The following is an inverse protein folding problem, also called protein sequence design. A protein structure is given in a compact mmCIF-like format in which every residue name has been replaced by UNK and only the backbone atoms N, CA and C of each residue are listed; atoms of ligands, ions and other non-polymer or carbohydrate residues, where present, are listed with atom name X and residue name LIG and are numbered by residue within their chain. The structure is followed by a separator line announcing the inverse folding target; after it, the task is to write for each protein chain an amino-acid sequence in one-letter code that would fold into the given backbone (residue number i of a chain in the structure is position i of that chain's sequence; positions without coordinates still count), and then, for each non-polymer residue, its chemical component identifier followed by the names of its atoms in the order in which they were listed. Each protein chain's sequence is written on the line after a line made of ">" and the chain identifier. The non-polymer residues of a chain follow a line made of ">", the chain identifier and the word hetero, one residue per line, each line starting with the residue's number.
data_IF_546025456287
#
_entry.id   IF_546025456287
#
_cell.length_a   1.000
_cell.length_b   1.000
_cell.length_c   1.000
_cell.angle_alpha   90.00
_cell.angle_beta   90.00
_cell.angle_gamma   90.00
#
_symmetry.space_group_name_H-M   'P 1'
#
loop_
_entity.id
_entity.type
_entity.pdbx_description
1 polymer ?
#
# COMPACT_ATOMS: atom_id res chain seq x y z
N UNK A 1 21.39 -4.46 -14.54
CA UNK A 1 21.64 -3.51 -13.50
C UNK A 1 20.84 -4.18 -12.32
N UNK A 2 20.96 -5.02 -11.22
CA UNK A 2 20.44 -4.52 -9.91
C UNK A 2 20.08 -3.74 -9.55
N UNK A 3 18.44 -3.32 -9.50
CA UNK A 3 18.42 -2.11 -8.68
C UNK A 3 18.09 -2.29 -7.31
N UNK A 4 18.67 -1.90 -6.58
CA UNK A 4 18.41 -2.61 -5.24
C UNK A 4 17.34 -1.41 -4.71
N UNK A 5 16.09 -1.78 -5.13
CA UNK A 5 14.77 -1.15 -4.95
C UNK A 5 14.32 -2.13 -3.24
N UNK A 6 14.36 -1.41 -1.95
CA UNK A 6 13.74 -2.13 -1.14
C UNK A 6 12.62 -2.12 -1.23
N UNK A 7 11.92 -3.41 -0.38
CA UNK A 7 10.48 -3.42 -0.01
C UNK A 7 10.14 -2.94 1.29
N UNK A 8 9.08 -3.38 1.63
CA UNK A 8 8.52 -2.56 3.05
C UNK A 8 9.48 -3.18 4.21
N UNK A 9 9.38 -4.43 4.23
CA UNK A 9 9.97 -4.97 5.34
C UNK A 9 11.49 -4.99 5.36
N UNK A 10 12.29 -4.75 4.09
CA UNK A 10 13.85 -4.56 4.48
C UNK A 10 13.99 -2.80 5.16
N UNK A 11 13.07 -2.18 4.37
CA UNK A 11 13.41 -0.96 5.09
C UNK A 11 12.34 -0.35 6.40
N UNK A 12 11.32 -1.25 7.12
CA UNK A 12 11.13 -1.45 7.83
C UNK A 12 11.34 -2.10 9.14
N UNK A 13 11.48 -3.26 8.42
CA UNK A 13 12.51 -4.30 9.25
C UNK A 13 11.83 -4.68 10.50
N UNK A 14 10.36 -5.32 9.87
CA UNK A 14 9.53 -5.13 10.97
C UNK A 14 9.41 -6.83 11.36
N UNK A 15 10.69 -7.66 10.68
CA UNK A 15 10.43 -9.03 10.86
C UNK A 15 9.14 -10.11 10.87
N UNK A 16 8.35 -9.38 10.10
CA UNK A 16 7.07 -10.40 9.96
C UNK A 16 6.73 -10.68 8.53
N UNK A 17 8.07 -10.60 7.87
CA UNK A 17 8.54 -11.55 6.60
C UNK A 17 7.87 -12.84 6.72
N UNK A 18 8.17 -13.88 5.67
CA UNK A 18 8.24 -15.49 6.08
C UNK A 18 9.18 -15.86 6.68
N UNK A 19 9.33 -16.23 7.81
CA UNK A 19 11.11 -16.93 8.53
C UNK A 19 11.36 -15.72 9.41
N UNK A 20 10.77 -14.49 9.21
CA UNK A 20 11.14 -13.37 10.53
C UNK A 20 11.34 -13.45 11.66
N UNK A 21 11.56 -13.19 12.75
CA UNK A 21 11.23 -13.35 14.19
C UNK A 21 10.55 -12.57 14.84
N UNK A 22 9.62 -11.93 14.14
CA UNK A 22 8.45 -11.38 14.89
C UNK A 22 6.73 -11.75 14.56
N UNK A 23 6.96 -13.11 13.89
CA UNK A 23 5.80 -14.25 13.15
C UNK A 23 4.86 -14.56 14.24
N UNK A 24 5.99 -14.93 15.47
CA UNK A 24 5.69 -16.04 16.60
C UNK A 24 4.88 -15.07 17.52
N UNK A 25 4.90 -13.59 17.58
CA UNK A 25 4.46 -12.54 18.24
C UNK A 25 3.22 -11.79 17.75
N UNK A 26 3.56 -11.19 16.83
CA UNK A 26 2.33 -10.50 15.45
C UNK A 26 1.77 -11.26 14.57
N UNK A 27 1.91 -12.65 14.44
CA UNK A 27 1.68 -12.98 12.98
C UNK A 27 2.39 -12.65 11.65
N UNK A 28 2.28 -13.95 10.77
CA UNK A 28 2.99 -13.40 9.30
C UNK A 28 2.14 -11.82 8.66
N UNK A 29 2.85 -11.18 8.32
CA UNK A 29 2.37 -9.90 7.18
C UNK A 29 1.92 -10.55 5.78
N UNK A 30 1.01 -10.12 5.23
CA UNK A 30 0.21 -10.48 4.10
C UNK A 30 1.35 -9.91 3.08
N UNK A 31 1.68 -8.99 2.97
CA UNK A 31 2.48 -7.92 1.91
C UNK A 31 3.91 -8.75 1.31
N UNK A 32 4.47 -10.29 1.88
CA UNK A 32 5.59 -10.40 1.20
C UNK A 32 4.96 -11.62 0.46
N UNK A 33 4.19 -12.05 0.76
CA UNK A 33 3.18 -13.35 0.45
C UNK A 33 1.81 -12.85 -0.62
N UNK A 34 1.66 -11.29 -1.19
CA UNK A 34 0.73 -10.94 -2.07
C UNK A 34 1.22 -11.04 -3.46
N UNK A 35 1.28 -12.42 -3.68
CA UNK A 35 2.07 -12.54 -5.25
C UNK A 35 1.31 -11.28 -6.74
N UNK A 36 0.15 -11.43 -6.45
CA UNK A 36 -0.34 -10.50 -7.57
C UNK A 36 -0.70 -9.48 -7.80
N UNK A 37 0.75 -8.34 -6.61
CA UNK A 37 0.78 -6.97 -6.42
C UNK A 37 2.16 -7.23 -6.82
N UNK A 38 3.23 -8.59 -7.62
CA UNK A 38 4.23 -8.55 -7.69
C UNK A 38 4.71 -7.61 -8.90
N UNK A 39 5.91 -6.73 -8.53
CA UNK A 39 6.18 -5.86 -10.02
C UNK A 39 5.81 -4.48 -9.93
N UNK A 40 5.10 -4.61 -9.03
CA UNK A 40 4.46 -2.87 -8.73
C UNK A 40 5.53 -1.86 -8.22
N UNK A 41 5.47 -1.07 -8.51
CA UNK A 41 6.88 0.29 -8.34
C UNK A 41 7.80 -1.42 -8.39
N UNK A 42 8.18 -1.74 -9.58
CA UNK A 42 9.79 -2.61 -9.13
C UNK A 42 9.61 -2.85 -7.70
N UNK A 43 8.55 -3.72 -7.04
CA UNK A 43 9.28 -4.41 -5.92
C UNK A 43 8.45 -5.78 -5.78
N UNK A 44 9.10 -6.40 -5.04
CA UNK A 44 8.57 -8.47 -4.88
C UNK A 44 7.09 -8.23 -4.29
N UNK A 45 6.42 -8.95 -4.98
CA UNK A 45 5.06 -8.93 -4.19
C UNK A 45 4.30 -7.77 -3.82
N UNK A 46 3.50 -7.55 -2.49
CA UNK A 46 3.07 -6.29 -2.30
C UNK A 46 4.39 -5.24 -1.74
N UNK A 47 5.75 -5.94 -1.39
CA UNK A 47 6.61 -4.98 -0.82
C UNK A 47 6.91 -3.49 -1.38
N UNK A 48 6.79 -3.02 -2.23
CA UNK A 48 6.38 -1.54 -2.91
C UNK A 48 5.29 -0.90 -3.13
N UNK A 49 4.22 -1.42 -2.97
CA UNK A 49 2.89 -1.59 -2.75
C UNK A 49 2.14 -1.49 -1.32
N UNK A 50 2.48 -1.90 -0.63
CA UNK A 50 2.08 -2.55 1.02
C UNK A 50 1.13 -1.26 1.27
N UNK A 51 0.59 -0.04 1.02
CA UNK A 51 -0.86 1.36 1.68
C UNK A 51 -1.68 0.04 0.81
N UNK A 52 -1.67 0.05 -0.70
CA UNK A 52 -2.69 -1.11 -1.37
C UNK A 52 -3.45 -2.03 -0.17
N UNK A 53 -2.25 -2.64 0.16
CA UNK A 53 -3.00 -4.03 0.81
C UNK A 53 -3.28 -3.85 2.28
N UNK A 54 -3.08 -2.27 3.05
CA UNK A 54 -3.58 -2.24 3.94
C UNK A 54 -5.40 -1.52 3.74
N UNK A 55 -5.05 -0.77 2.77
CA UNK A 55 -6.27 -0.32 2.11
C UNK A 55 -7.69 -1.37 1.93
N UNK A 56 -6.63 -2.25 1.23
CA UNK A 56 -7.84 -4.08 0.69
C UNK A 56 -8.36 -4.70 2.12
N UNK A 57 -7.69 -4.73 3.00
CA UNK A 57 -7.23 -5.58 4.39
C UNK A 57 -8.46 -4.93 4.82
N UNK A 58 -8.89 -3.74 5.17
CA UNK A 58 -9.96 -2.89 5.80
C UNK A 58 -10.98 -2.74 5.41
N UNK A 59 -10.97 -2.82 3.73
CA UNK A 59 -12.22 -3.49 3.14
C UNK A 59 -13.07 -4.67 2.97
N UNK A 60 -12.22 -6.19 3.19
CA UNK A 60 -12.13 -7.16 3.56
C UNK A 60 -12.66 -8.07 4.64
N UNK A 61 -12.45 -6.57 5.91
CA UNK A 61 -13.07 -7.17 7.41
C UNK A 61 -14.59 -6.41 7.57
N UNK A 62 -15.15 -5.66 6.60
CA UNK A 62 -16.22 -4.66 6.81
C UNK A 62 -16.22 -3.75 7.96
N UNK A 63 -14.68 -3.75 8.65
CA UNK A 63 -14.26 -2.75 9.46
C UNK A 63 -13.87 -1.74 8.31
N UNK A 64 -14.54 -0.59 8.04
CA UNK A 64 -14.09 0.62 7.19
C UNK A 64 -13.06 1.12 7.95
N UNK A 65 -11.89 1.08 7.28
CA UNK A 65 -10.80 1.80 7.52
C UNK A 65 -10.85 2.71 8.24
N UNK A 66 -10.57 3.45 8.98
CA UNK A 66 -10.45 4.74 9.73
C UNK A 66 -9.98 5.52 9.40
N UNK A 67 -10.38 6.94 8.74
CA UNK A 67 -9.80 7.55 7.81
C UNK A 67 -8.46 8.06 8.61
N UNK A 68 -7.98 7.90 9.46
CA UNK A 68 -6.73 8.26 10.17
C UNK A 68 -5.54 6.95 9.77
N UNK A 69 -6.12 5.44 9.60
CA UNK A 69 -5.33 4.54 9.43
C UNK A 69 -4.58 4.53 7.87
N UNK A 70 -5.58 5.09 6.79
CA UNK A 70 -5.06 5.58 5.53
C UNK A 70 -3.94 6.81 5.65
N UNK A 71 -4.38 7.98 6.83
CA UNK A 71 -3.41 8.60 6.74
C UNK A 71 -2.61 8.52 6.92
N UNK A 72 -2.10 7.76 8.24
CA UNK A 72 -0.80 7.21 8.67
C UNK A 72 0.13 6.22 7.17
N UNK A 73 -0.97 5.82 6.36
CA UNK A 73 -0.21 5.03 5.76
C UNK A 73 0.36 5.85 4.63
N UNK A 74 -0.32 7.28 4.48
CA UNK A 74 0.56 8.09 3.56
C UNK A 74 1.33 8.91 4.28
N UNK A 75 1.23 9.18 5.32
CA UNK A 75 2.64 10.25 6.40
C UNK A 75 3.42 8.83 6.44
N UNK A 76 3.70 7.94 6.33
CA UNK A 76 4.74 6.41 6.06
C UNK A 76 6.05 7.05 5.47
N UNK A 77 7.16 6.79 6.04
CA UNK A 77 8.18 7.06 5.74
C UNK A 77 8.71 6.09 4.30
N UNK A 78 8.82 5.08 4.19
CA UNK A 78 8.27 4.33 3.26
C UNK A 78 7.62 4.78 2.23
N UNK A 79 6.51 4.83 2.13
CA UNK A 79 5.21 5.32 0.86
C UNK A 79 5.76 6.15 0.61
N UNK A 80 6.50 7.27 1.07
CA UNK A 80 7.43 8.80 0.84
C UNK A 80 8.52 8.25 0.07
N UNK A 81 9.14 7.75 1.04
CA UNK A 81 10.41 7.22 0.34
C UNK A 81 9.89 6.51 -1.29
N UNK A 82 9.41 5.73 -1.10
CA UNK A 82 8.44 5.05 -2.82
C UNK A 82 8.22 6.11 -3.60
N UNK A 83 7.51 7.24 -3.30
CA UNK A 83 6.65 8.00 -4.08
C UNK A 83 8.17 8.94 -4.78
N UNK A 84 9.15 9.58 -3.98
CA UNK A 84 10.43 10.14 -4.50
C UNK A 84 11.16 9.36 -4.88
N UNK A 85 11.29 8.19 -4.89
CA UNK A 85 12.12 7.38 -5.96
C UNK A 85 11.50 7.13 -7.67
N UNK A 86 10.11 7.06 -7.75
CA UNK A 86 9.35 6.95 -8.81
C UNK A 86 9.39 8.30 -9.52
N UNK A 87 10.11 9.44 -10.19
CA UNK A 87 10.20 10.02 -11.00
C UNK A 87 8.96 9.46 -12.40
N UNK A 88 8.03 9.20 -12.20
CA UNK A 88 6.85 8.62 -12.90
C UNK A 88 7.40 7.93 -14.41
N UNK A 89 7.35 7.01 -14.78
CA UNK A 89 5.49 6.85 -15.51
C UNK A 89 4.78 6.04 -14.89
N UNK A 90 3.53 6.54 -14.92
CA UNK A 90 2.12 5.21 -14.58
C UNK A 90 1.88 4.19 -15.52
N UNK A 91 3.05 3.46 -15.19
CA UNK A 91 2.59 2.21 -15.89
C UNK A 91 1.53 1.71 -15.06
N UNK A 92 0.26 2.11 -15.09
CA UNK A 92 -1.29 1.71 -14.87
C UNK A 92 -1.67 0.60 -13.68
N UNK A 93 -1.77 0.63 -12.56
CA UNK A 93 -2.31 -0.06 -11.68
C UNK A 93 -3.77 -0.37 -12.51
N UNK A 94 -3.31 -1.39 -13.80
CA UNK A 94 -4.75 -1.75 -14.65
C UNK A 94 -5.39 -3.14 -13.69
N UNK A 95 -5.02 -3.30 -12.64
CA UNK A 95 -5.50 -4.39 -11.74
C UNK A 95 -6.77 -3.18 -11.11
N UNK A 96 -8.02 -4.62 -10.93
CA UNK A 96 -9.34 -3.98 -10.70
C UNK A 96 -9.24 -3.23 -8.87
N UNK A 97 -8.25 -3.69 -8.51
CA UNK A 97 -7.92 -2.51 -6.82
C UNK A 97 -8.23 -0.99 -6.73
N UNK A 98 -7.60 -0.72 -7.77
CA UNK A 98 -7.37 0.83 -8.48
C UNK A 98 -8.95 1.11 -8.87
N UNK A 99 -9.64 0.79 -9.40
CA UNK A 99 -10.87 1.44 -9.78
C UNK A 99 -11.78 1.92 -8.52
N UNK A 100 -11.61 1.49 -7.56
CA UNK A 100 -12.74 1.47 -6.19
C UNK A 100 -12.16 2.76 -5.77
N UNK A 101 -11.29 2.83 -5.09
CA UNK A 101 -10.67 4.03 -4.59
C UNK A 101 -11.17 5.87 -5.42
N UNK A 102 -11.33 5.55 -6.42
CA UNK A 102 -11.86 6.52 -7.54
C UNK A 102 -13.61 6.80 -7.60
N UNK A 103 -14.25 5.77 -7.18
CA UNK A 103 -15.69 5.18 -6.94
C UNK A 103 -15.80 6.34 -5.68
N UNK A 104 -15.40 5.58 -4.29
CA UNK A 104 -15.49 5.55 -3.24
C UNK A 104 -15.43 7.41 -3.01
N UNK A 105 -13.84 7.70 -3.45
CA UNK A 105 -13.49 9.15 -3.13
C UNK A 105 -14.77 10.00 -4.31
N UNK A 106 -15.24 9.96 -5.26
CA UNK A 106 -16.07 10.84 -5.83
C UNK A 106 -17.26 10.36 -5.00
N UNK A 107 -17.67 9.01 -4.70
CA UNK A 107 -19.37 8.99 -3.35
C UNK A 107 -18.94 10.07 -2.42
N UNK A 108 -17.76 9.71 -1.74
CA UNK A 108 -17.33 10.70 -0.55
C UNK A 108 -17.57 12.41 -0.84
N UNK A 109 -16.98 12.36 -1.98
CA UNK A 109 -17.19 14.10 -2.21
C UNK A 109 -18.45 14.13 -2.10
N UNK A 110 -19.06 13.70 -3.01
CA UNK A 110 -20.80 14.39 -3.55
C UNK A 110 -21.31 14.51 -2.61
N UNK A 111 -20.96 13.69 -0.64
CA UNK A 111 -21.51 13.99 0.05
C UNK A 111 -20.81 15.11 1.43
N UNK A 112 -19.55 15.55 1.05
CA UNK A 112 -18.84 15.98 2.51
C UNK A 112 -18.67 17.45 1.21
N UNK A 113 -18.62 18.02 -0.12
CA UNK A 113 -18.75 19.61 0.02
C UNK A 113 -17.26 20.02 -0.30
N UNK A 114 -16.69 19.30 -0.04
CA UNK A 114 -15.17 20.17 -0.01
C UNK A 114 -14.19 20.08 -1.66
N UNK A 115 -14.27 21.36 -2.11
CA UNK A 115 -13.17 21.54 -3.20
C UNK A 115 -11.77 20.67 -3.27
N UNK A 116 -11.64 19.75 -4.34
CA UNK A 116 -10.56 19.45 -4.44
C UNK A 116 -9.59 20.62 -5.30
N UNK A 117 -8.86 21.23 -4.46
CA UNK A 117 -7.56 22.58 -5.00
C UNK A 117 -6.43 21.55 -5.83
N UNK A 118 -6.08 21.80 -6.67
CA UNK A 118 -5.22 20.76 -7.71
C UNK A 118 -3.85 21.40 -7.20
#
# INVERSE_FOLDING_TARGET
>A
MSDNRMNCWEFKQCGREPGGSNIEKYGSCSVPVSVEHNGINNGKNGGRSCWILREAACEKIMRACRVDEIKECRQCRFHIHVKKSERFPRKIIRNKAYRYSRSILMSLYKVTGLSYER
#
